data_IF_328064205713
#
_entry.id   IF_328064205713
#
_cell.length_a   1.000
_cell.length_b   1.000
_cell.length_c   1.000
_cell.angle_alpha   90.00
_cell.angle_beta   90.00
_cell.angle_gamma   90.00
#
_symmetry.space_group_name_H-M   'P 1'
#
loop_
_entity.id
_entity.type
_entity.pdbx_description
1 polymer ?
#
# COMPACT_ATOMS: atom_id res chain seq x y z
N UNK A 1 -12.02 86.06 -90.44
CA UNK A 1 -12.74 85.43 -90.74
C UNK A 1 -12.81 84.25 -90.11
N UNK A 2 -13.75 83.87 -89.06
CA UNK A 2 -14.28 82.31 -88.74
C UNK A 2 -13.76 82.80 -87.19
N UNK A 3 -15.21 82.23 -86.65
CA UNK A 3 -15.69 82.21 -85.92
C UNK A 3 -15.51 81.31 -84.31
N UNK A 4 -15.32 81.76 -83.62
CA UNK A 4 -15.03 80.83 -81.78
C UNK A 4 -16.17 79.49 -81.97
N UNK A 5 -16.12 78.89 -81.38
CA UNK A 5 -16.78 77.80 -80.21
C UNK A 5 -16.38 77.55 -79.28
N UNK A 6 -16.95 78.00 -78.13
CA UNK A 6 -16.84 77.74 -76.78
C UNK A 6 -17.20 76.01 -76.95
N UNK A 7 -16.61 75.43 -76.00
CA UNK A 7 -17.29 74.20 -75.15
C UNK A 7 -18.10 74.15 -74.11
N UNK A 8 -18.83 73.78 -73.72
CA UNK A 8 -19.64 73.61 -72.45
C UNK A 8 -19.28 72.49 -71.65
N UNK A 9 -18.96 72.49 -70.34
CA UNK A 9 -18.82 71.75 -69.33
C UNK A 9 -19.84 70.87 -69.03
N UNK A 10 -20.05 70.06 -68.69
CA UNK A 10 -19.93 68.56 -68.21
C UNK A 10 -21.01 68.92 -66.41
N UNK A 11 -22.07 68.30 -66.41
CA UNK A 11 -22.73 68.22 -65.26
C UNK A 11 -22.38 67.48 -64.03
N UNK A 12 -21.76 68.43 -62.73
CA UNK A 12 -21.44 67.69 -61.57
C UNK A 12 -22.11 66.54 -61.02
N UNK A 13 -21.63 65.33 -61.35
CA UNK A 13 -22.69 63.81 -60.35
C UNK A 13 -21.79 63.93 -58.97
N UNK A 14 -23.55 63.91 -58.58
CA UNK A 14 -23.64 63.70 -57.00
C UNK A 14 -23.66 62.19 -56.88
N UNK A 15 -22.26 61.67 -56.16
CA UNK A 15 -22.34 60.21 -56.19
C UNK A 15 -20.90 60.22 -54.92
N UNK A 16 -20.38 60.98 -54.63
CA UNK A 16 -19.16 61.08 -53.45
C UNK A 16 -19.51 61.07 -51.53
N UNK A 17 -21.15 61.35 -51.66
CA UNK A 17 -21.21 60.70 -50.24
C UNK A 17 -22.09 59.62 -49.76
N UNK A 18 -22.45 58.59 -50.96
CA UNK A 18 -23.43 57.01 -50.19
C UNK A 18 -21.93 56.49 -50.40
N UNK A 19 -21.39 56.23 -51.35
CA UNK A 19 -19.98 55.15 -51.04
C UNK A 19 -19.18 55.55 -49.73
N UNK A 20 -18.82 56.57 -49.12
CA UNK A 20 -17.59 56.93 -47.96
C UNK A 20 -18.98 56.20 -46.80
N UNK A 21 -19.97 56.41 -46.61
CA UNK A 21 -20.90 55.72 -45.58
C UNK A 21 -21.47 54.14 -45.81
N UNK A 22 -21.08 52.97 -46.73
CA UNK A 22 -21.05 51.81 -47.11
C UNK A 22 -19.62 51.42 -46.71
N UNK A 23 -18.47 52.07 -46.82
CA UNK A 23 -17.02 51.63 -46.64
C UNK A 23 -17.29 51.77 -45.04
N UNK A 24 -17.37 53.17 -44.36
CA UNK A 24 -17.68 53.07 -42.85
C UNK A 24 -18.26 52.12 -41.93
N UNK A 25 -19.66 51.42 -42.55
CA UNK A 25 -20.29 50.42 -41.64
C UNK A 25 -19.66 49.48 -41.81
N UNK A 26 -19.39 49.13 -43.39
CA UNK A 26 -18.46 47.39 -43.31
C UNK A 26 -17.58 47.37 -42.27
N UNK A 27 -16.78 48.30 -42.58
CA UNK A 27 -15.22 47.86 -40.98
C UNK A 27 -15.77 48.05 -39.25
N UNK A 28 -17.03 49.29 -39.08
CA UNK A 28 -16.83 49.09 -38.33
C UNK A 28 -17.71 47.74 -37.42
N UNK A 29 -18.70 47.25 -38.24
CA UNK A 29 -18.95 45.83 -38.02
C UNK A 29 -17.85 44.58 -38.15
N UNK A 30 -17.37 44.78 -38.64
CA UNK A 30 -15.90 43.27 -39.08
C UNK A 30 -15.38 44.25 -37.55
N UNK A 31 -14.72 45.24 -37.10
CA UNK A 31 -14.03 45.29 -36.03
C UNK A 31 -14.98 45.08 -34.83
N UNK A 32 -16.43 45.31 -34.33
CA UNK A 32 -17.12 44.66 -33.06
C UNK A 32 -16.97 42.95 -33.57
N UNK A 33 -17.45 42.21 -34.32
CA UNK A 33 -17.23 40.78 -34.79
C UNK A 33 -15.46 40.14 -34.24
N UNK A 34 -14.71 40.95 -34.87
CA UNK A 34 -13.30 40.06 -34.28
C UNK A 34 -13.28 40.65 -32.50
N UNK A 35 -13.52 42.14 -32.19
CA UNK A 35 -13.42 42.34 -30.77
C UNK A 35 -14.27 41.53 -29.89
N UNK A 36 -15.82 40.97 -30.24
CA UNK A 36 -16.16 39.72 -30.05
C UNK A 36 -15.70 38.25 -29.91
N UNK A 37 -14.61 37.72 -30.98
CA UNK A 37 -14.41 36.89 -30.54
C UNK A 37 -13.17 36.88 -29.76
N UNK A 38 -11.93 37.69 -29.86
CA UNK A 38 -11.28 37.91 -28.66
C UNK A 38 -11.62 37.75 -27.70
N UNK A 39 -12.52 38.01 -26.89
CA UNK A 39 -12.94 38.88 -25.70
C UNK A 39 -13.56 37.05 -25.36
N UNK A 40 -14.49 36.52 -26.37
CA UNK A 40 -14.83 35.14 -26.27
C UNK A 40 -13.92 33.80 -25.97
N UNK A 41 -12.87 34.27 -26.87
CA UNK A 41 -11.51 33.16 -26.55
C UNK A 41 -10.81 33.44 -25.32
N UNK A 42 -10.87 35.04 -24.80
CA UNK A 42 -9.68 34.87 -23.71
C UNK A 42 -10.98 34.80 -21.97
N UNK A 43 -12.58 34.58 -22.14
CA UNK A 43 -13.43 33.99 -21.53
C UNK A 43 -13.30 32.34 -21.54
N UNK A 44 -13.13 31.77 -22.55
CA UNK A 44 -12.27 30.08 -22.69
C UNK A 44 -11.01 29.47 -21.75
N UNK A 45 -10.38 31.04 -21.93
CA UNK A 45 -9.01 30.50 -21.17
C UNK A 45 -8.89 30.65 -19.90
N UNK A 46 -9.87 31.03 -18.98
CA UNK A 46 -10.12 31.44 -17.98
C UNK A 46 -10.23 30.32 -17.12
N UNK A 47 -10.58 28.66 -17.29
CA UNK A 47 -10.88 27.46 -16.68
C UNK A 47 -9.99 26.46 -16.45
N UNK A 48 -8.71 26.83 -16.57
CA UNK A 48 -7.77 25.51 -15.99
C UNK A 48 -7.99 26.15 -14.50
N UNK A 49 -8.95 25.03 -14.31
CA UNK A 49 -9.23 24.91 -12.80
C UNK A 49 -7.62 25.04 -11.97
N UNK A 50 -7.80 26.03 -11.09
CA UNK A 50 -6.69 25.96 -10.37
C UNK A 50 -6.96 24.62 -9.60
N UNK A 51 -6.34 23.70 -9.54
CA UNK A 51 -6.53 22.16 -8.88
C UNK A 51 -6.23 22.86 -7.16
N UNK A 52 -7.07 22.45 -6.44
CA UNK A 52 -7.25 22.87 -5.60
C UNK A 52 -6.08 22.14 -4.58
N UNK A 53 -5.49 23.18 -3.70
CA UNK A 53 -3.98 22.39 -3.13
C UNK A 53 -4.28 21.40 -2.33
N UNK A 54 -4.04 20.13 -2.91
CA UNK A 54 -4.41 18.79 -2.00
C UNK A 54 -3.03 18.88 -0.97
N UNK A 55 -3.34 18.26 0.52
CA UNK A 55 -4.46 18.03 0.70
C UNK A 55 -4.83 19.17 1.40
N UNK A 56 -6.54 19.24 1.68
CA UNK A 56 -7.18 20.70 2.17
C UNK A 56 -7.93 20.16 3.10
N UNK A 57 -8.17 18.78 3.95
CA UNK A 57 -8.46 18.00 5.06
C UNK A 57 -8.35 17.35 5.43
N UNK A 58 -8.01 16.24 6.28
CA UNK A 58 -7.65 15.00 7.05
C UNK A 58 -7.38 14.34 6.37
N UNK A 59 -6.67 13.14 5.92
CA UNK A 59 -6.28 12.07 5.18
C UNK A 59 -6.50 11.04 6.37
N UNK A 60 -7.09 9.92 5.93
CA UNK A 60 -7.11 8.16 6.67
C UNK A 60 -6.65 7.65 6.02
N UNK A 61 -5.94 6.85 6.82
CA UNK A 61 -5.14 5.73 6.30
C UNK A 61 -5.53 4.69 7.45
N UNK A 62 -6.22 3.42 6.17
CA UNK A 62 -7.03 2.72 7.22
C UNK A 62 -5.87 1.45 7.21
N UNK A 63 -6.06 0.56 8.76
CA UNK A 63 -4.95 -0.33 8.82
C UNK A 63 -5.87 -1.77 8.78
N UNK A 64 -6.05 -2.34 7.87
CA UNK A 64 -6.50 -3.63 8.50
C UNK A 64 -6.44 -4.77 9.39
N UNK A 65 -5.61 -4.34 10.69
CA UNK A 65 -4.79 -5.01 11.95
C UNK A 65 -5.24 -4.23 13.13
N UNK A 66 -4.94 -4.94 14.47
CA UNK A 66 -5.19 -4.75 15.79
C UNK A 66 -4.27 -3.27 15.64
N UNK A 67 -4.25 -2.73 16.79
CA UNK A 67 -3.67 -1.47 17.22
C UNK A 67 -2.38 -1.83 18.18
N UNK A 68 -1.11 -1.08 18.03
CA UNK A 68 0.04 -1.71 18.64
C UNK A 68 0.62 -3.06 18.07
N UNK A 69 -0.24 -4.01 16.96
CA UNK A 69 0.78 -4.85 16.16
C UNK A 69 1.59 -4.56 15.38
N UNK A 70 2.51 -5.28 14.88
CA UNK A 70 3.21 -5.17 13.48
C UNK A 70 3.22 -4.04 12.44
N UNK A 71 1.99 -3.71 12.10
CA UNK A 71 1.39 -3.06 10.90
C UNK A 71 1.26 -1.39 11.57
N UNK A 72 0.62 -1.27 12.70
CA UNK A 72 -0.23 -0.34 13.53
C UNK A 72 0.51 0.60 13.48
N UNK A 73 2.43 0.11 14.64
CA UNK A 73 3.72 1.19 14.79
C UNK A 73 4.08 1.84 13.51
N UNK A 74 3.95 1.57 12.40
CA UNK A 74 4.74 1.88 11.05
C UNK A 74 3.64 2.72 10.37
N UNK A 75 2.40 2.32 10.78
CA UNK A 75 1.49 3.36 10.34
C UNK A 75 1.29 4.91 10.77
N UNK A 76 1.62 4.45 11.79
CA UNK A 76 1.12 5.37 12.73
C UNK A 76 2.51 6.48 12.64
N UNK A 77 3.65 5.97 12.54
CA UNK A 77 4.66 6.64 12.78
C UNK A 77 4.63 7.89 11.19
N UNK A 78 4.24 6.70 9.70
CA UNK A 78 4.59 7.59 8.58
C UNK A 78 3.44 8.52 8.90
N UNK A 79 1.72 8.19 9.42
CA UNK A 79 1.21 9.00 9.21
C UNK A 79 1.42 10.06 10.23
N UNK A 80 2.29 10.17 11.07
CA UNK A 80 2.45 11.44 11.70
C UNK A 80 3.47 12.36 11.19
N UNK A 81 4.43 11.73 10.73
CA UNK A 81 5.69 12.22 9.75
C UNK A 81 4.99 12.91 8.14
N UNK A 82 3.85 12.43 7.97
CA UNK A 82 3.19 12.59 6.63
C UNK A 82 2.34 14.09 6.78
N UNK A 83 1.55 14.02 8.49
CA UNK A 83 0.66 14.94 8.40
C UNK A 83 1.71 16.12 8.61
N UNK A 84 3.00 15.86 8.80
CA UNK A 84 3.48 17.18 9.34
C UNK A 84 4.46 17.53 7.65
N UNK A 85 4.76 16.85 6.64
CA UNK A 85 4.70 17.56 5.72
C UNK A 85 3.87 17.62 4.73
N UNK A 86 2.67 17.38 4.64
CA UNK A 86 1.30 17.75 4.00
C UNK A 86 0.86 19.16 4.66
N UNK A 87 1.22 19.32 5.96
CA UNK A 87 0.43 20.19 6.68
C UNK A 87 -1.62 20.10 7.16
N UNK A 88 -1.73 18.80 6.87
CA UNK A 88 -2.95 18.14 7.04
C UNK A 88 -2.80 16.91 7.83
N UNK A 89 -3.58 16.65 9.18
CA UNK A 89 -3.57 15.44 9.66
C UNK A 89 -3.94 14.33 8.90
N UNK A 90 -2.55 13.39 9.45
CA UNK A 90 -3.18 11.44 8.47
C UNK A 90 -4.07 11.18 10.00
N UNK A 91 -4.87 10.25 10.08
CA UNK A 91 -5.70 9.35 10.73
C UNK A 91 -5.97 8.28 10.96
N UNK A 92 -4.93 7.21 11.62
CA UNK A 92 -4.92 6.25 11.63
C UNK A 92 -6.10 5.63 12.07
N UNK A 93 -7.10 4.52 11.47
CA UNK A 93 -7.98 3.85 11.58
C UNK A 93 -7.96 2.31 11.24
N UNK A 94 -7.69 1.75 12.55
CA UNK A 94 -7.99 -0.07 12.68
C UNK A 94 -9.43 -0.60 12.42
N UNK A 95 -8.84 -1.29 11.53
CA UNK A 95 -10.14 -2.17 11.08
C UNK A 95 -10.18 -3.69 11.23
N UNK A 96 -9.61 -4.37 12.02
CA UNK A 96 -9.06 -5.73 11.91
C UNK A 96 -10.32 -6.56 11.86
N UNK A 97 -10.53 -7.51 10.74
CA UNK A 97 -11.56 -8.26 10.47
C UNK A 97 -10.99 -9.08 9.03
N UNK A 98 -11.24 -10.40 9.08
CA UNK A 98 -11.18 -11.06 7.87
C UNK A 98 -9.94 -11.14 7.37
N UNK A 99 -8.21 -11.16 7.64
CA UNK A 99 -7.17 -10.80 7.24
C UNK A 99 -7.27 -9.40 6.48
N UNK A 100 -7.58 -8.57 6.73
CA UNK A 100 -7.55 -7.34 6.22
C UNK A 100 -8.64 -6.41 5.25
N UNK A 101 -9.76 -7.86 4.78
CA UNK A 101 -10.42 -7.81 3.90
C UNK A 101 -11.32 -6.58 3.81
N UNK A 102 -11.71 -6.39 5.30
CA UNK A 102 -12.91 -5.26 5.77
C UNK A 102 -12.06 -3.90 5.16
N UNK A 103 -10.47 -3.70 5.71
CA UNK A 103 -10.08 -2.47 5.38
C UNK A 103 -10.13 -2.00 3.86
N UNK A 104 -9.40 -3.12 3.36
CA UNK A 104 -9.38 -2.78 1.91
C UNK A 104 -10.39 -2.29 1.00
N UNK A 105 -11.56 -2.95 1.69
CA UNK A 105 -13.04 -2.79 0.95
C UNK A 105 -13.61 -1.26 2.01
N UNK A 106 -13.09 -1.24 2.64
CA UNK A 106 -13.59 0.17 3.36
C UNK A 106 -13.31 1.41 2.38
N UNK A 107 -11.52 1.37 1.62
CA UNK A 107 -10.92 2.42 1.21
C UNK A 107 -10.98 2.18 -0.13
N UNK A 108 -11.46 1.11 -0.68
CA UNK A 108 -11.81 0.75 -2.02
C UNK A 108 -13.34 1.63 -1.88
N UNK A 109 -13.82 1.45 -1.08
CA UNK A 109 -16.05 2.31 -1.30
C UNK A 109 -15.52 3.83 -1.06
N UNK A 110 -14.36 4.38 -0.89
CA UNK A 110 -14.20 5.75 -0.79
C UNK A 110 -14.17 6.72 -2.24
N UNK A 111 -14.43 7.81 -2.45
CA UNK A 111 -13.64 8.50 -3.44
C UNK A 111 -12.36 8.17 -3.61
N UNK A 112 -11.77 8.40 -5.05
CA UNK A 112 -10.52 8.32 -5.48
C UNK A 112 -9.71 9.31 -5.90
N UNK A 113 -9.62 10.05 -4.33
CA UNK A 113 -9.18 11.69 -4.21
C UNK A 113 -8.02 11.92 -3.34
N UNK A 114 -7.56 10.63 -2.75
CA UNK A 114 -6.20 10.51 -1.91
C UNK A 114 -6.59 10.53 -0.50
N UNK A 115 -8.01 11.21 -0.31
CA UNK A 115 -8.02 11.51 1.07
C UNK A 115 -8.24 9.77 2.13
N UNK A 116 -8.43 9.16 1.73
CA UNK A 116 -8.41 7.61 2.34
C UNK A 116 -7.46 6.41 1.63
N UNK A 117 -6.22 5.84 2.04
CA UNK A 117 -5.04 5.44 2.37
C UNK A 117 -4.98 4.35 2.53
N UNK A 118 -4.76 2.74 2.26
CA UNK A 118 -4.53 1.88 2.41
C UNK A 118 -3.28 1.61 3.31
N UNK A 119 -3.27 1.02 4.77
CA UNK A 119 -1.69 0.43 4.74
C UNK A 119 -2.11 -1.27 3.85
N UNK A 120 -1.49 -1.29 2.82
CA UNK A 120 -1.87 -2.67 2.01
C UNK A 120 -0.48 -3.07 2.56
N UNK A 121 -0.71 -4.77 2.54
CA UNK A 121 0.19 -5.79 3.03
C UNK A 121 0.11 -7.00 1.88
N UNK A 122 0.96 -7.79 1.99
CA UNK A 122 1.19 -9.17 1.21
C UNK A 122 0.04 -10.35 1.75
N UNK A 123 -1.10 -9.30 2.59
CA UNK A 123 -2.09 -9.96 2.59
C UNK A 123 -3.45 -9.80 1.50
N UNK A 124 -3.51 -9.16 0.80
CA UNK A 124 -3.86 -8.23 -0.41
C UNK A 124 -4.01 -9.69 -1.53
N UNK A 125 -2.86 -10.02 -1.72
CA UNK A 125 -3.22 -11.39 -2.67
C UNK A 125 -2.66 -12.53 -2.19
N UNK A 126 -2.46 -12.80 -0.82
CA UNK A 126 -2.90 -14.45 -0.16
C UNK A 126 -4.23 -13.92 -0.33
N UNK A 127 -5.26 -13.28 0.27
CA UNK A 127 -6.50 -13.04 0.43
C UNK A 127 -7.50 -13.18 -0.97
N UNK A 128 -6.51 -12.64 -2.29
CA UNK A 128 -7.18 -12.96 -3.58
C UNK A 128 -7.11 -14.36 -3.87
N UNK A 129 -5.66 -14.91 -3.57
CA UNK A 129 -5.25 -16.52 -3.93
C UNK A 129 -6.37 -17.45 -2.92
N UNK A 130 -6.32 -17.39 -1.32
CA UNK A 130 -7.47 -18.46 -0.68
C UNK A 130 -8.87 -18.09 -0.99
N UNK A 131 -9.29 -17.05 -1.19
CA UNK A 131 -10.83 -16.60 -0.78
C UNK A 131 -10.96 -16.80 -2.38
N UNK A 132 -12.38 -17.59 -2.72
CA UNK A 132 -13.06 -17.55 -4.29
C UNK A 132 -13.79 -16.42 -3.95
N UNK A 133 -14.38 -15.79 -2.67
CA UNK A 133 -14.87 -14.54 -2.50
C UNK A 133 -14.37 -13.25 -2.33
N UNK A 134 -13.31 -12.61 -3.01
CA UNK A 134 -12.91 -11.39 -2.31
C UNK A 134 -13.43 -10.49 -2.04
N UNK A 135 -14.06 -10.14 -2.49
CA UNK A 135 -14.84 -9.03 -3.02
C UNK A 135 -14.26 -7.65 -3.52
N UNK A 136 -12.93 -7.97 -3.79
CA UNK A 136 -11.95 -6.71 -4.43
C UNK A 136 -11.34 -7.40 -5.67
N UNK A 137 -10.65 -6.53 -6.35
CA UNK A 137 -9.71 -7.16 -7.41
C UNK A 137 -8.35 -6.47 -7.21
N UNK A 138 -7.15 -6.78 -6.81
CA UNK A 138 -5.81 -6.26 -6.96
C UNK A 138 -5.38 -5.13 -7.89
N UNK A 139 -6.53 -4.77 -9.05
CA UNK A 139 -6.18 -3.70 -10.06
C UNK A 139 -6.68 -2.65 -9.60
N UNK A 140 -7.61 -2.90 -8.49
CA UNK A 140 -8.34 -1.65 -7.81
C UNK A 140 -7.87 -0.83 -6.94
N UNK A 141 -6.49 -1.25 -6.36
CA UNK A 141 -5.08 -0.38 -5.71
C UNK A 141 -4.36 -0.08 -6.72
N UNK A 142 -4.01 1.62 -6.03
CA UNK A 142 -3.35 2.38 -6.30
C UNK A 142 -1.69 2.55 -5.74
N UNK A 143 -0.96 1.56 -5.97
CA UNK A 143 0.20 1.23 -5.35
C UNK A 143 1.04 2.99 -4.84
N UNK A 144 1.66 3.15 -4.06
CA UNK A 144 2.51 4.18 -3.70
C UNK A 144 3.96 4.07 -3.30
N UNK A 145 4.39 2.89 -2.33
CA UNK A 145 5.27 2.58 -1.88
C UNK A 145 5.32 1.56 -0.88
N UNK A 146 6.33 1.07 -0.67
CA UNK A 146 6.47 0.00 0.18
C UNK A 146 7.17 1.12 1.09
N UNK A 147 6.73 0.46 2.14
CA UNK A 147 7.49 1.23 3.84
C UNK A 147 8.27 0.21 4.69
N UNK A 148 8.02 -0.79 4.67
CA UNK A 148 8.89 -2.11 6.02
C UNK A 148 8.97 -3.16 4.86
N UNK A 149 9.86 -4.07 4.81
CA UNK A 149 10.15 -5.69 4.77
C UNK A 149 10.72 -6.06 5.66
N UNK A 150 9.72 -7.23 6.37
CA UNK A 150 10.03 -8.16 7.42
C UNK A 150 10.60 -9.46 7.17
N UNK A 151 10.98 -10.38 7.58
CA UNK A 151 11.09 -11.94 8.02
C UNK A 151 10.42 -12.39 8.73
N UNK A 152 10.00 -13.16 8.62
CA UNK A 152 9.33 -14.09 10.13
C UNK A 152 10.18 -15.01 10.85
N UNK A 153 9.93 -14.75 12.29
CA UNK A 153 10.74 -16.21 13.02
C UNK A 153 9.76 -17.31 13.64
N UNK A 154 10.12 -18.05 13.73
CA UNK A 154 9.80 -19.84 14.44
C UNK A 154 9.81 -19.43 15.72
N UNK A 155 8.52 -19.07 16.15
CA UNK A 155 8.83 -18.80 18.13
C UNK A 155 8.04 -19.74 18.71
N UNK A 156 8.57 -20.13 19.50
CA UNK A 156 8.31 -20.96 20.79
C UNK A 156 7.60 -20.92 21.96
N UNK A 157 6.67 -20.74 22.63
CA UNK A 157 6.17 -20.95 24.16
C UNK A 157 7.41 -21.57 25.06
N UNK A 158 7.62 -20.90 25.96
CA UNK A 158 8.77 -20.94 27.38
C UNK A 158 8.58 -22.92 27.71
N UNK A 159 7.06 -22.89 27.89
CA UNK A 159 6.66 -23.70 28.64
C UNK A 159 7.36 -25.66 27.40
N UNK A 160 7.39 -25.23 26.36
CA UNK A 160 7.62 -26.45 25.27
C UNK A 160 9.30 -26.08 25.24
N UNK A 161 9.76 -27.68 26.24
CA UNK A 161 11.54 -27.88 26.61
C UNK A 161 12.76 -28.10 25.26
N UNK A 162 11.81 -27.27 24.60
CA UNK A 162 12.63 -27.08 23.42
C UNK A 162 13.60 -26.02 23.07
N UNK A 163 15.15 -26.02 22.70
CA UNK A 163 15.83 -24.61 22.81
C UNK A 163 16.35 -24.58 20.68
N UNK A 164 16.19 -25.25 20.40
CA UNK A 164 16.29 -25.84 19.15
C UNK A 164 15.32 -25.81 18.23
N UNK A 165 15.02 -25.80 16.43
CA UNK A 165 14.27 -26.49 15.81
C UNK A 165 14.43 -27.59 15.75
N UNK A 166 15.51 -28.36 15.70
CA UNK A 166 15.49 -30.00 15.91
C UNK A 166 15.42 -30.52 17.54
N UNK A 167 15.18 -30.12 17.98
CA UNK A 167 14.89 -30.54 19.59
C UNK A 167 13.21 -30.55 19.72
N UNK A 168 12.37 -29.22 18.59
CA UNK A 168 11.02 -29.13 18.93
C UNK A 168 10.60 -30.01 18.05
N UNK A 169 11.10 -29.98 17.00
CA UNK A 169 10.62 -31.55 15.93
C UNK A 169 10.51 -32.82 16.83
N UNK A 170 11.65 -33.15 17.13
CA UNK A 170 11.70 -34.64 18.30
C UNK A 170 10.25 -34.31 19.12
N UNK A 171 10.45 -33.10 20.43
CA UNK A 171 9.18 -33.32 21.09
C UNK A 171 7.86 -33.52 20.49
N UNK A 172 7.83 -32.74 19.17
CA UNK A 172 6.31 -32.59 18.91
C UNK A 172 6.15 -34.10 17.87
N UNK A 173 7.03 -34.74 17.86
CA UNK A 173 7.22 -36.29 17.33
C UNK A 173 6.75 -37.26 18.08
N UNK A 174 6.87 -36.74 19.96
CA UNK A 174 6.76 -37.53 21.00
C UNK A 174 5.25 -36.97 21.32
N UNK A 175 4.75 -35.96 21.15
CA UNK A 175 3.19 -35.13 20.93
C UNK A 175 2.84 -35.24 20.57
N UNK A 176 2.52 -36.09 19.35
CA UNK A 176 1.86 -35.77 18.25
C UNK A 176 0.38 -35.54 18.00
N UNK A 177 0.21 -34.47 17.97
CA UNK A 177 -0.93 -33.78 18.14
C UNK A 177 -1.44 -32.82 19.37
N UNK A 178 -0.51 -32.87 19.69
CA UNK A 178 -0.89 -32.20 21.33
C UNK A 178 -0.18 -30.83 21.20
N UNK A 179 0.67 -30.09 20.29
CA UNK A 179 1.31 -29.27 20.12
C UNK A 179 0.63 -28.73 19.13
N UNK A 180 0.21 -26.74 19.57
CA UNK A 180 -0.91 -26.22 19.03
C UNK A 180 -0.13 -24.99 18.12
N UNK A 181 -0.40 -24.49 17.21
CA UNK A 181 0.19 -23.53 16.21
C UNK A 181 -0.73 -22.49 16.04
N UNK A 182 -0.59 -21.43 15.91
CA UNK A 182 -1.42 -20.08 15.94
C UNK A 182 -1.29 -19.71 14.09
N UNK A 183 -2.68 -19.66 13.80
CA UNK A 183 -2.45 -19.34 12.46
C UNK A 183 -3.45 -17.40 12.35
N UNK A 184 -3.59 -16.96 11.81
CA UNK A 184 -4.05 -15.79 11.71
C UNK A 184 -4.81 -15.35 10.13
N UNK A 185 -4.85 -16.28 9.67
CA UNK A 185 -6.23 -16.30 8.08
C UNK A 185 -5.33 -17.81 7.38
N UNK A 186 -6.31 -18.38 6.72
CA UNK A 186 -5.92 -18.90 5.34
C UNK A 186 -5.09 -18.27 4.61
N UNK A 187 -3.71 -19.50 4.14
CA UNK A 187 -3.39 -19.04 3.33
C UNK A 187 -1.89 -18.22 4.01
N UNK A 188 -2.13 -17.31 5.11
CA UNK A 188 -1.41 -17.19 6.00
C UNK A 188 0.29 -17.75 5.86
N UNK A 189 1.50 -16.81 5.65
CA UNK A 189 2.92 -17.08 5.90
C UNK A 189 2.86 -18.47 7.27
N UNK A 190 2.29 -17.63 8.13
CA UNK A 190 2.05 -18.84 9.71
C UNK A 190 1.68 -20.24 9.10
N UNK A 191 0.50 -20.36 8.06
CA UNK A 191 0.17 -21.40 8.45
C UNK A 191 0.95 -22.42 7.08
N UNK A 192 1.53 -21.49 5.90
CA UNK A 192 2.34 -21.90 5.05
C UNK A 192 3.56 -22.99 5.63
N UNK A 193 4.13 -22.24 6.19
CA UNK A 193 5.26 -22.36 7.20
C UNK A 193 5.20 -23.92 8.06
N UNK A 194 4.19 -24.13 8.96
CA UNK A 194 3.65 -24.70 9.83
C UNK A 194 3.25 -25.74 9.06
N UNK A 195 2.54 -25.63 7.64
CA UNK A 195 2.09 -27.34 7.14
C UNK A 195 3.21 -27.84 6.22
N UNK A 196 4.42 -26.49 5.80
CA UNK A 196 5.26 -27.14 5.22
C UNK A 196 6.33 -27.89 6.13
N UNK A 197 6.35 -27.04 8.04
CA UNK A 197 7.62 -28.07 8.88
C UNK A 197 6.60 -29.18 8.72
N UNK A 198 5.27 -29.48 9.18
CA UNK A 198 4.87 -30.55 9.25
C UNK A 198 5.30 -31.74 7.58
N UNK A 199 4.80 -31.26 7.00
CA UNK A 199 5.28 -32.08 5.75
C UNK A 199 6.98 -32.50 5.38
N UNK A 200 7.79 -31.97 5.54
CA UNK A 200 9.06 -32.07 6.02
C UNK A 200 10.00 -33.22 6.91
N UNK A 201 9.25 -32.72 8.29
CA UNK A 201 9.35 -33.21 9.61
C UNK A 201 8.39 -34.52 10.03
N UNK A 202 7.67 -35.05 9.07
CA UNK A 202 6.64 -35.79 9.40
C UNK A 202 5.90 -35.46 11.11
N UNK A 203 6.01 -34.44 11.82
CA UNK A 203 5.26 -33.35 13.15
C UNK A 203 3.41 -33.56 12.49
N UNK A 204 3.20 -33.47 13.30
CA UNK A 204 1.31 -33.31 13.30
C UNK A 204 1.37 -32.51 14.69
N UNK A 205 1.01 -30.87 14.69
CA UNK A 205 0.45 -30.12 15.01
C UNK A 205 -1.33 -29.49 15.20
N UNK A 206 -1.59 -28.79 16.30
CA UNK A 206 -3.02 -28.94 16.31
C UNK A 206 -3.40 -27.06 16.00
N UNK A 207 -3.82 -27.06 14.53
CA UNK A 207 -4.48 -25.18 14.31
C UNK A 207 -5.41 -24.89 15.73
N UNK A 208 -4.73 -23.61 15.83
CA UNK A 208 -5.87 -22.39 16.54
C UNK A 208 -5.48 -21.43 15.48
N UNK A 209 -6.96 -21.09 14.91
CA UNK A 209 -6.81 -19.58 14.57
C UNK A 209 -7.42 -18.29 15.55
N UNK A 210 -6.77 -17.23 14.85
CA UNK A 210 -6.51 -16.07 15.83
C UNK A 210 -7.15 -14.60 14.88
N UNK A 211 -7.77 -13.57 14.98
CA UNK A 211 -7.98 -12.41 14.66
C UNK A 211 -6.62 -11.45 14.22
N UNK A 212 -5.92 -12.03 14.88
CA UNK A 212 -4.44 -11.14 14.41
C UNK A 212 -3.06 -11.04 15.62
N UNK A 213 -2.20 -10.63 15.33
CA UNK A 213 -0.41 -11.15 16.08
C UNK A 213 -0.65 -10.93 17.07
N UNK A 214 -1.34 -9.42 17.83
CA UNK A 214 -1.27 -9.48 18.98
C UNK A 214 -1.67 -10.10 20.23
N UNK A 215 -3.03 -10.78 20.01
CA UNK A 215 -3.74 -11.52 20.70
C UNK A 215 -2.90 -13.20 20.31
N UNK A 216 -2.13 -13.40 19.54
CA UNK A 216 -1.30 -15.12 19.28
C UNK A 216 0.21 -14.66 20.59
N UNK A 217 0.75 -13.36 20.48
CA UNK A 217 1.93 -13.41 21.45
C UNK A 217 1.36 -13.46 22.81
N UNK A 218 0.39 -12.87 22.78
CA UNK A 218 -0.10 -12.80 24.28
C UNK A 218 -0.55 -14.29 24.72
N UNK A 219 -1.27 -14.67 23.91
CA UNK A 219 -1.49 -16.50 24.68
C UNK A 219 -0.16 -17.27 24.53
N UNK A 220 0.86 -17.24 23.72
CA UNK A 220 2.13 -17.63 23.43
C UNK A 220 2.93 -17.51 24.85
N UNK A 221 2.98 -16.11 25.17
CA UNK A 221 3.58 -15.36 26.74
C UNK A 221 2.85 -16.37 27.98
N UNK A 222 1.64 -16.52 27.47
CA UNK A 222 1.15 -17.15 28.78
C UNK A 222 0.72 -18.99 28.70
N UNK A 223 1.18 -19.51 27.56
CA UNK A 223 1.77 -20.52 27.20
C UNK A 223 0.33 -21.72 27.35
N UNK A 224 -0.69 -20.87 26.26
CA UNK A 224 -1.81 -21.23 25.58
C UNK A 224 -1.61 -21.30 24.46
N UNK A 225 -0.40 -21.01 23.87
CA UNK A 225 -0.11 -21.57 22.43
C UNK A 225 1.21 -21.59 22.36
N UNK A 226 1.69 -22.99 21.64
CA UNK A 226 2.77 -23.54 21.41
C UNK A 226 3.94 -22.60 20.85
N UNK A 227 3.38 -22.47 19.17
CA UNK A 227 4.17 -22.58 18.19
C UNK A 227 3.71 -21.40 17.67
N UNK A 228 4.26 -20.46 16.96
CA UNK A 228 3.77 -19.42 16.16
C UNK A 228 4.32 -18.99 14.53
N UNK A 229 4.89 -18.74 13.84
CA UNK A 229 5.35 -18.33 12.94
C UNK A 229 4.81 -16.70 12.76
N UNK A 230 5.93 -15.84 13.24
CA UNK A 230 5.52 -14.15 13.46
C UNK A 230 6.79 -13.78 13.03
N UNK A 231 5.45 -12.54 12.37
CA UNK A 231 6.78 -11.25 11.69
C UNK A 231 8.00 -11.01 13.23
N UNK A 232 9.02 -10.92 12.79
CA UNK A 232 10.05 -10.25 13.50
C UNK A 232 9.53 -9.34 14.47
N UNK A 233 8.93 -8.16 14.05
CA UNK A 233 8.16 -6.81 14.50
C UNK A 233 7.62 -7.04 15.57
N UNK A 234 7.24 -8.58 15.77
CA UNK A 234 6.22 -8.55 17.09
C UNK A 234 6.71 -9.49 18.08
N UNK A 235 7.31 -10.31 17.72
CA UNK A 235 8.36 -11.29 18.93
C UNK A 235 9.72 -10.75 19.23
N UNK A 236 10.23 -9.68 18.88
CA UNK A 236 11.60 -9.52 19.13
C UNK A 236 12.10 -8.93 20.63
N UNK A 237 11.04 -8.24 20.52
CA UNK A 237 10.51 -7.72 22.08
C UNK A 237 10.51 -8.70 23.39
N UNK A 238 9.57 -9.71 22.99
CA UNK A 238 9.60 -10.60 23.75
C UNK A 238 10.76 -11.68 24.50
N UNK A 239 11.18 -12.05 22.56
CA UNK A 239 12.44 -12.60 22.82
C UNK A 239 13.60 -12.00 23.61
N UNK A 240 13.48 -10.70 23.44
CA UNK A 240 14.89 -10.00 24.51
C UNK A 240 14.60 -10.04 25.88
N UNK A 241 12.99 -10.42 26.13
CA UNK A 241 12.45 -10.16 27.22
C UNK A 241 12.45 -11.48 28.12
N UNK A 242 13.02 -12.51 27.58
CA UNK A 242 13.01 -13.88 27.67
C UNK A 242 11.61 -14.46 27.93
N UNK A 243 10.48 -14.25 27.49
CA UNK A 243 8.87 -14.42 27.54
C UNK A 243 8.89 -15.44 26.86
N UNK A 244 9.53 -15.85 25.34
CA UNK A 244 9.49 -16.49 24.09
C UNK A 244 10.46 -17.06 23.92
N UNK A 245 10.96 -18.72 23.15
CA UNK A 245 11.89 -18.48 22.11
C UNK A 245 11.72 -17.98 20.75
N UNK A 246 12.64 -17.95 20.39
CA UNK A 246 13.21 -17.81 18.09
C UNK A 246 13.78 -18.87 17.95
N UNK A 247 13.41 -20.20 17.04
CA UNK A 247 14.44 -21.44 16.93
C UNK A 247 14.84 -20.82 15.72
N UNK A 248 14.30 -20.44 14.56
CA UNK A 248 14.84 -20.01 13.33
C UNK A 248 14.30 -18.48 12.77
N UNK A 249 14.75 -18.05 11.71
CA UNK A 249 14.14 -17.00 10.91
C UNK A 249 14.02 -17.69 9.78
N UNK A 250 13.14 -16.97 8.61
CA UNK A 250 13.11 -17.20 7.32
C UNK A 250 14.01 -16.04 6.67
N UNK A 251 14.62 -15.69 7.06
CA UNK A 251 15.58 -14.38 6.37
C UNK A 251 16.60 -15.68 5.33
N UNK A 252 17.20 -15.04 3.94
CA UNK A 252 18.40 -15.77 3.84
C UNK A 252 20.05 -15.84 4.08
N UNK A 253 19.87 -14.80 4.88
CA UNK A 253 20.82 -14.94 6.11
C UNK A 253 20.47 -14.61 7.45
N UNK A 254 20.68 -14.94 8.57
CA UNK A 254 21.44 -14.25 9.85
C UNK A 254 20.72 -12.68 10.29
N UNK A 255 19.68 -12.18 10.54
CA UNK A 255 19.34 -11.14 11.35
C UNK A 255 20.54 -10.82 12.07
N UNK A 256 21.00 -9.19 11.80
CA UNK A 256 21.69 -8.47 12.38
C UNK A 256 21.68 -8.22 14.07
N UNK A 257 20.43 -8.43 14.42
CA UNK A 257 20.32 -7.91 15.86
C UNK A 257 19.24 -9.50 16.73
N UNK A 258 19.82 -10.60 15.69
CA UNK A 258 19.33 -11.77 15.97
C UNK A 258 20.17 -12.86 15.53
N UNK A 259 22.19 -12.37 15.62
CA UNK A 259 22.89 -13.29 15.06
C UNK A 259 22.86 -14.59 15.47
N UNK A 260 22.79 -15.02 16.76
CA UNK A 260 22.73 -16.37 17.11
C UNK A 260 21.13 -16.92 16.69
N UNK A 261 20.55 -16.75 16.34
CA UNK A 261 19.48 -17.06 15.61
C UNK A 261 19.71 -17.60 13.97
N UNK A 262 19.72 -19.23 14.22
CA UNK A 262 19.87 -19.55 12.45
C UNK A 262 18.68 -19.09 11.58
N UNK A 263 18.89 -19.38 10.37
CA UNK A 263 17.84 -19.17 9.36
C UNK A 263 17.15 -20.82 8.95
N UNK A 264 15.81 -20.58 8.67
CA UNK A 264 15.39 -22.22 8.32
C UNK A 264 16.22 -22.96 6.95
N UNK A 265 16.92 -21.92 6.03
CA UNK A 265 17.75 -22.69 4.93
C UNK A 265 18.70 -23.11 6.02
N UNK A 266 19.59 -22.89 6.84
CA UNK A 266 20.68 -23.52 7.52
C UNK A 266 20.33 -24.81 8.42
N UNK A 267 19.15 -25.03 8.43
CA UNK A 267 18.47 -25.90 9.41
C UNK A 267 17.48 -26.67 8.22
N UNK A 268 17.97 -26.25 7.16
CA UNK A 268 17.69 -27.99 5.83
C UNK A 268 16.38 -27.43 5.56
N UNK A 269 15.41 -26.28 5.78
CA UNK A 269 14.15 -26.19 5.71
C UNK A 269 14.23 -24.60 4.37
N UNK A 270 13.93 -25.38 3.02
CA UNK A 270 13.83 -24.42 1.90
C UNK A 270 12.85 -23.51 1.92
N UNK A 271 12.47 -22.33 3.16
CA UNK A 271 11.83 -21.47 3.45
C UNK A 271 12.62 -19.95 3.23
N UNK A 272 12.42 -19.40 2.69
CA UNK A 272 12.50 -18.12 2.51
C UNK A 272 11.12 -17.06 1.95
N UNK A 273 10.91 -16.54 3.36
CA UNK A 273 10.01 -15.54 3.13
C UNK A 273 10.01 -14.33 3.93
N UNK A 274 9.39 -13.08 3.16
CA UNK A 274 9.02 -12.25 4.27
C UNK A 274 8.12 -11.83 3.53
N UNK A 275 7.68 -10.95 4.83
CA UNK A 275 6.60 -9.64 4.29
C UNK A 275 6.34 -8.34 4.50
N UNK A 276 5.84 -7.82 4.02
CA UNK A 276 6.14 -6.05 3.42
C UNK A 276 4.83 -5.08 3.89
N UNK A 277 5.05 -4.26 3.85
CA UNK A 277 4.22 -3.01 4.04
C UNK A 277 4.24 -2.06 3.00
N UNK A 278 3.27 -1.58 2.87
CA UNK A 278 3.24 -0.82 1.96
C UNK A 278 1.58 0.68 1.80
N UNK A 279 1.95 1.54 1.60
CA UNK A 279 0.94 2.84 1.35
C UNK A 279 0.07 2.34 0.01
N UNK A 280 -1.25 1.93 -0.10
CA UNK A 280 -2.22 2.30 -1.14
C UNK A 280 -3.09 3.24 -1.50
N UNK A 281 -3.25 3.72 -2.44
CA UNK A 281 -4.56 4.41 -2.85
C UNK A 281 -5.72 3.44 -3.82
N UNK A 282 -6.85 3.74 -4.15
CA UNK A 282 -7.80 3.56 -4.97
C UNK A 282 -7.32 3.67 -6.51
N UNK A 283 -7.56 2.64 -7.45
CA UNK A 283 -7.59 2.99 -8.86
C UNK A 283 -8.10 3.97 -9.15
N UNK A 284 -7.27 5.15 -9.94
CA UNK A 284 -7.73 6.22 -10.54
C UNK A 284 -7.47 7.17 -9.38
N UNK A 285 -6.81 7.02 -8.78
CA UNK A 285 -6.41 8.39 -7.53
C UNK A 285 -5.68 9.85 -8.91
N UNK A 286 -6.07 10.87 -8.55
CA UNK A 286 -5.06 11.40 -9.65
C UNK A 286 -3.49 11.66 -9.34
N UNK A 287 -2.78 11.04 -10.46
CA UNK A 287 -1.35 10.79 -10.61
C UNK A 287 -0.71 11.89 -9.75
N UNK A 288 -0.91 13.47 -9.72
CA UNK A 288 -0.45 14.40 -9.17
C UNK A 288 -0.23 14.26 -7.30
N UNK A 289 -1.60 13.25 -7.11
CA UNK A 289 -1.44 13.66 -5.48
C UNK A 289 -0.65 12.04 -5.62
N UNK A 290 -1.04 10.99 -6.06
CA UNK A 290 0.09 9.95 -5.92
C UNK A 290 1.80 10.28 -5.94
N UNK A 291 2.28 11.00 -6.62
CA UNK A 291 3.48 11.82 -7.03
C UNK A 291 3.76 12.46 -5.39
N UNK A 292 3.25 12.82 -5.41
CA UNK A 292 3.21 13.74 -3.79
C UNK A 292 3.24 12.86 -3.29
N UNK A 293 2.55 12.26 -2.67
CA UNK A 293 2.32 11.09 -1.64
C UNK A 293 3.34 10.38 -1.36
N UNK A 294 3.81 9.47 -2.49
CA UNK A 294 5.18 9.05 -2.82
C UNK A 294 6.38 9.66 -2.61
N UNK A 295 6.57 10.98 -2.92
CA UNK A 295 7.86 11.35 -2.92
C UNK A 295 7.66 11.52 -1.13
N UNK A 296 6.66 12.10 -0.39
CA UNK A 296 6.89 12.35 1.06
C UNK A 296 6.57 10.70 1.49
N UNK A 297 6.40 9.71 1.61
CA UNK A 297 6.81 8.92 2.15
C UNK A 297 8.18 7.83 1.81
N UNK A 298 8.68 8.51 0.33
CA UNK A 298 10.14 8.03 0.67
C UNK A 298 11.11 8.45 1.06
N UNK A 299 10.57 10.46 1.63
CA UNK A 299 11.65 11.17 2.85
C UNK A 299 11.41 10.21 3.85
N UNK A 300 9.91 10.21 4.41
CA UNK A 300 10.03 10.02 5.39
C UNK A 300 10.79 8.28 5.70
N UNK A 301 10.51 7.32 5.31
CA UNK A 301 11.22 6.12 5.03
C UNK A 301 12.58 6.36 5.07
N UNK A 302 13.10 6.97 4.57
CA UNK A 302 14.85 7.16 4.46
C UNK A 302 14.96 7.52 5.84
N UNK A 303 14.47 8.60 6.50
CA UNK A 303 15.23 9.24 7.63
C UNK A 303 15.31 8.19 9.19
N UNK A 304 17.12 8.65 9.59
CA UNK A 304 17.26 7.91 10.36
C UNK A 304 16.20 7.52 11.28
N UNK A 305 15.28 8.47 12.28
CA UNK A 305 14.44 7.56 12.95
C UNK A 305 13.78 6.69 12.65
N UNK A 306 12.98 6.80 11.45
CA UNK A 306 12.19 5.62 11.23
C UNK A 306 13.29 4.35 10.48
N UNK A 307 14.15 4.38 10.06
CA UNK A 307 15.32 3.33 10.28
C UNK A 307 15.56 2.76 11.38
N UNK A 308 16.02 3.41 12.19
CA UNK A 308 16.27 3.03 13.55
C UNK A 308 14.64 1.89 14.50
N UNK A 309 13.89 2.64 14.09
CA UNK A 309 12.57 1.72 14.87
C UNK A 309 12.39 0.65 13.85
N UNK A 310 12.13 0.32 12.69
CA UNK A 310 12.38 -0.51 11.77
C UNK A 310 13.44 -1.60 12.14
N UNK A 311 14.29 -1.24 12.17
CA UNK A 311 15.25 -2.28 12.36
C UNK A 311 15.76 -2.24 13.71
N UNK A 312 15.61 -1.96 14.95
CA UNK A 312 15.66 -2.14 16.12
C UNK A 312 14.38 -3.57 16.17
N UNK A 313 13.08 -3.78 15.62
CA UNK A 313 12.66 -4.29 15.41
C UNK A 313 12.30 -5.70 14.83
N UNK A 314 13.75 -6.16 13.80
CA UNK A 314 14.20 -6.73 13.13
C UNK A 314 13.49 -6.86 11.86
N UNK A 315 13.34 -5.87 11.55
CA UNK A 315 12.91 -5.81 10.09
C UNK A 315 13.54 -4.37 9.00
N UNK A 316 13.49 -4.39 8.23
CA UNK A 316 14.08 -3.65 7.16
C UNK A 316 13.00 -2.28 6.56
N UNK A 317 13.37 -0.72 6.59
CA UNK A 317 13.19 0.10 6.23
C UNK A 317 13.16 0.36 4.52
N UNK A 318 12.21 0.10 3.60
CA UNK A 318 12.45 0.37 2.40
C UNK A 318 11.02 0.92 1.74
N UNK A 319 11.63 1.86 0.69
CA UNK A 319 10.57 2.56 -0.01
C UNK A 319 11.11 1.72 -1.65
N UNK A 320 10.32 2.01 -2.24
CA UNK A 320 9.54 1.26 -3.60
C UNK A 320 9.11 2.62 -4.99
N UNK A 321 9.54 2.10 -6.13
CA UNK A 321 8.27 2.92 -6.73
C UNK A 321 6.96 2.50 -6.69
N UNK A 322 5.99 3.09 -6.99
CA UNK A 322 4.84 2.92 -7.26
C UNK A 322 4.81 0.98 -8.09
N UNK A 323 5.43 1.45 -9.34
CA UNK A 323 5.94 0.34 -10.37
C UNK A 323 6.15 -1.26 -9.67
N UNK A 324 7.23 -0.65 -8.59
CA UNK A 324 7.77 -2.16 -8.14
C UNK A 324 6.74 -2.66 -7.01
N UNK A 325 5.90 -1.59 -6.16
CA UNK A 325 5.41 -2.31 -5.47
C UNK A 325 4.29 -3.08 -5.96
N UNK A 326 3.23 -2.86 -7.04
CA UNK A 326 2.86 -3.12 -7.62
C UNK A 326 3.17 -4.56 -8.65
N UNK A 327 4.36 -4.69 -9.22
CA UNK A 327 5.23 -5.67 -9.59
C UNK A 327 5.27 -6.81 -8.42
N UNK A 328 5.55 -6.33 -7.21
CA UNK A 328 5.63 -7.38 -5.93
C UNK A 328 4.32 -7.57 -5.25
N UNK A 329 3.18 -7.10 -5.77
CA UNK A 329 1.87 -7.60 -5.30
C UNK A 329 1.34 -8.65 -6.06
N UNK A 330 2.17 -8.46 -7.72
CA UNK A 330 1.36 -9.49 -8.28
C UNK A 330 2.39 -10.69 -8.14
N UNK A 331 3.55 -11.08 -7.61
CA UNK A 331 4.34 -11.88 -7.37
C UNK A 331 4.03 -12.44 -5.97
N UNK A 332 3.63 -11.79 -4.99
CA UNK A 332 3.29 -12.35 -4.09
C UNK A 332 2.50 -13.52 -4.45
N UNK A 333 1.34 -13.12 -4.85
CA UNK A 333 -0.17 -13.41 -5.11
C UNK A 333 0.58 -14.96 -6.12
N UNK A 334 0.84 -15.14 -7.27
CA UNK A 334 1.56 -15.80 -7.69
C UNK A 334 2.60 -17.15 -6.94
N UNK A 335 3.20 -16.75 -5.64
CA UNK A 335 4.17 -17.46 -4.72
C UNK A 335 2.96 -18.09 -4.29
N UNK A 336 2.21 -17.35 -3.49
CA UNK A 336 1.61 -17.96 -2.30
C UNK A 336 -0.09 -19.00 -3.05
N UNK A 337 -0.38 -18.54 -3.81
CA UNK A 337 -1.32 -19.76 -4.91
C UNK A 337 -1.38 -20.83 -5.75
N UNK A 338 0.35 -21.16 -5.61
CA UNK A 338 1.09 -22.31 -5.37
C UNK A 338 1.09 -23.19 -4.19
N UNK A 339 1.37 -22.58 -2.63
CA UNK A 339 1.14 -23.35 -1.57
C UNK A 339 -0.05 -23.17 -1.15
N UNK A 340 -1.08 -21.99 -1.42
CA UNK A 340 -2.72 -22.60 -1.43
C UNK A 340 -2.83 -23.91 -1.90
N UNK A 341 -2.63 -24.32 -2.55
CA UNK A 341 -3.04 -25.14 -3.57
C UNK A 341 -2.66 -26.59 -3.33
N UNK A 342 -1.13 -26.68 -2.89
CA UNK A 342 -0.87 -27.56 -2.46
C UNK A 342 -1.08 -28.11 -1.12
N UNK A 343 -1.47 -27.20 -0.22
CA UNK A 343 -2.57 -27.55 0.80
C UNK A 343 -3.42 -27.50 1.62
N UNK A 344 -3.88 -27.34 0.39
CA UNK A 344 -6.06 -27.00 0.65
C UNK A 344 -6.18 -25.93 1.22
N UNK A 345 -5.36 -24.96 1.10
CA UNK A 345 -6.08 -24.05 2.22
C UNK A 345 -7.07 -23.32 1.65
N UNK A 346 -7.41 -23.25 0.72
CA UNK A 346 -8.96 -22.20 -0.54
C UNK A 346 -9.90 -22.81 0.61
N UNK A 347 -10.62 -21.28 0.63
CA UNK A 347 -12.10 -21.21 1.60
C UNK A 347 -12.62 -20.60 0.54
N UNK A 348 -13.89 -20.94 1.24
CA UNK A 348 -15.34 -20.68 0.49
C UNK A 348 -15.71 -19.18 0.47
#
# INVERSE_FOLDING_TARGET
MGRGSTPSLPPYSRSTAEESKFVMTGTMSQMKTRIGCILALLAFAGTAGAQEPYPTRPIRLVVGFGAGGPTDIPARFIADKLGDALGQRVIVENKPAASGMVATRDMLSQPRDGYTLLLCTHFESINTAAYKNVQFKLSELAPISLIAKYYYGVALANAIPADTLEAFVQYAKAHRGEVTYATIGAGSAQEILARQLEKLTGITMNRIPFRGGPQVVQEMVAGRVDFYVSPTLAIVPQYEAKQLKILAVSAPQRLKNLSDIPTLTEKGIDFVRFGWLGICAGAGTPQPIIDRLHRDIVTIVGTPEYRAMIEKAGSFAVSSTPGELDKLITQTLDEVASSIREFGLQQE
#
